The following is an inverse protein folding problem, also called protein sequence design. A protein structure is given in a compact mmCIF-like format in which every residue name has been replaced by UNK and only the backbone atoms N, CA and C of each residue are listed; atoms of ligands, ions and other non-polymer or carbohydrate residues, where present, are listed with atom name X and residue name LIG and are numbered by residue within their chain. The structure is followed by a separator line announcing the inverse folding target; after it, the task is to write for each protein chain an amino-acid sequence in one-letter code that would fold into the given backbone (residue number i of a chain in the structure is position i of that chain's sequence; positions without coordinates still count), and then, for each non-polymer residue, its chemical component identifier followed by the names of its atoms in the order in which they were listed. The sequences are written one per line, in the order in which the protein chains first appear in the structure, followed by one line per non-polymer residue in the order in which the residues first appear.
data_IF_463524072745
#
_entry.id   IF_463524072745
#
_cell.length_a   1.000
_cell.length_b   1.000
_cell.length_c   1.000
_cell.angle_alpha   90.00
_cell.angle_beta   90.00
_cell.angle_gamma   90.00
#
_symmetry.space_group_name_H-M   'P 1'
#
loop_
_entity.id
_entity.type
_entity.pdbx_description
1 polymer ?
#
# COMPACT_ATOMS: atom_id res chain seq x y z
N UNK A 1 11.34 20.07 -12.86
CA UNK A 1 11.72 20.81 -11.53
C UNK A 1 10.92 20.82 -10.57
N UNK A 2 11.70 20.80 -9.16
CA UNK A 2 10.67 20.47 -7.92
C UNK A 2 9.95 21.74 -7.07
N UNK A 3 9.86 22.63 -8.23
CA UNK A 3 9.54 24.17 -8.00
C UNK A 3 8.26 24.20 -7.41
N UNK A 4 6.91 23.30 -7.72
CA UNK A 4 5.67 23.23 -7.58
C UNK A 4 4.94 21.76 -6.97
N UNK A 5 6.64 20.90 -6.09
CA UNK A 5 6.14 20.28 -5.30
C UNK A 5 4.94 19.86 -4.26
N UNK A 6 4.19 19.16 -4.42
CA UNK A 6 2.73 19.26 -3.31
C UNK A 6 3.76 19.33 -1.80
N UNK A 7 4.96 18.91 -1.46
CA UNK A 7 5.45 18.68 -0.33
C UNK A 7 5.72 20.18 0.20
N UNK A 8 5.96 21.04 -0.91
CA UNK A 8 6.52 22.47 -0.36
C UNK A 8 5.16 23.71 -0.04
N UNK A 9 3.77 22.48 -0.10
CA UNK A 9 2.17 23.39 -0.10
C UNK A 9 1.76 22.66 1.24
N UNK A 10 2.74 21.45 1.91
CA UNK A 10 2.49 20.76 3.12
C UNK A 10 2.52 21.92 4.52
N UNK A 11 1.75 22.45 5.22
CA UNK A 11 2.07 23.35 6.24
C UNK A 11 2.74 22.21 6.89
N UNK A 12 2.25 21.01 7.62
CA UNK A 12 2.49 20.24 8.69
C UNK A 12 2.86 18.78 8.11
N UNK A 13 4.17 18.20 8.79
CA UNK A 13 4.03 16.38 8.14
C UNK A 13 4.01 16.01 9.52
N UNK A 14 2.78 14.89 10.20
CA UNK A 14 3.12 14.30 11.26
C UNK A 14 3.57 12.85 11.08
N UNK A 15 4.41 12.32 11.58
CA UNK A 15 4.58 10.50 11.51
C UNK A 15 3.94 10.32 12.53
N UNK A 16 3.24 8.65 12.41
CA UNK A 16 2.81 8.05 13.40
C UNK A 16 3.26 6.46 13.44
N UNK A 17 3.40 5.88 14.14
CA UNK A 17 3.70 4.62 14.45
C UNK A 17 2.97 3.36 13.73
N UNK A 18 2.05 3.25 13.70
CA UNK A 18 0.62 3.03 12.56
C UNK A 18 0.05 3.55 12.06
N UNK A 19 -0.75 3.13 11.24
CA UNK A 19 -1.95 3.43 10.18
C UNK A 19 -3.31 3.50 10.82
N UNK A 20 -3.36 2.98 11.94
CA UNK A 20 -4.61 2.57 12.43
C UNK A 20 -5.11 4.10 13.33
N UNK A 21 -3.80 5.00 14.04
CA UNK A 21 -3.67 5.64 15.21
C UNK A 21 -3.66 6.83 14.06
N UNK A 22 -3.09 7.01 12.45
CA UNK A 22 -3.15 8.29 11.71
C UNK A 22 -4.52 8.53 11.11
N UNK A 23 -5.47 6.99 10.99
CA UNK A 23 -7.02 7.37 10.46
C UNK A 23 -7.47 7.76 11.82
N UNK A 24 -7.31 7.49 12.71
CA UNK A 24 -7.90 8.02 14.15
C UNK A 24 -7.90 9.61 14.34
N UNK A 25 -6.92 9.76 14.07
CA UNK A 25 -6.44 11.28 14.20
C UNK A 25 -7.14 12.22 12.82
N UNK A 26 -7.28 11.20 11.51
CA UNK A 26 -8.18 11.98 10.58
C UNK A 26 -9.25 12.12 11.30
N UNK A 27 -10.19 10.83 11.29
CA UNK A 27 -11.78 10.98 12.11
C UNK A 27 -12.16 11.73 13.24
N UNK A 28 -11.04 12.00 13.78
CA UNK A 28 -10.97 12.93 15.05
C UNK A 28 -10.84 14.66 14.93
N UNK A 29 -10.56 14.77 13.35
CA UNK A 29 -10.08 16.34 12.30
C UNK A 29 -9.13 16.77 13.11
N UNK A 30 -8.24 16.02 13.42
CA UNK A 30 -6.98 16.64 13.50
C UNK A 30 -5.60 16.41 12.88
N UNK A 31 -6.26 16.21 11.06
CA UNK A 31 -5.27 15.94 10.09
C UNK A 31 -6.58 16.14 9.36
N UNK A 32 -5.66 16.55 8.11
CA UNK A 32 -6.82 16.96 7.12
C UNK A 32 -6.23 15.68 6.15
N UNK A 33 -5.36 15.20 5.95
CA UNK A 33 -5.36 13.88 4.95
C UNK A 33 -4.40 13.11 5.33
N UNK A 34 -4.10 11.33 5.26
CA UNK A 34 -3.13 10.74 5.59
C UNK A 34 -2.12 10.00 4.28
N UNK A 35 -1.48 9.86 4.24
CA UNK A 35 -0.55 9.02 2.82
C UNK A 35 -0.45 7.81 3.73
N UNK A 36 -0.52 6.85 3.19
CA UNK A 36 -0.71 5.52 3.43
C UNK A 36 -0.70 4.63 1.95
N UNK A 37 0.48 3.40 2.27
CA UNK A 37 0.22 2.27 1.28
C UNK A 37 -1.08 1.92 0.46
N UNK A 38 -1.85 1.53 -0.61
CA UNK A 38 -2.72 1.85 -1.06
C UNK A 38 -3.92 0.24 -0.77
N UNK A 39 -3.05 -0.85 -1.11
CA UNK A 39 -3.50 -2.46 -0.29
C UNK A 39 -4.06 -1.95 0.97
N UNK A 40 -2.73 -1.59 1.55
CA UNK A 40 -3.15 -1.58 3.32
C UNK A 40 -4.60 -0.09 3.60
N UNK A 41 -4.46 0.79 3.25
CA UNK A 41 -5.39 1.69 2.91
C UNK A 41 -6.62 1.40 2.59
N UNK A 42 -6.93 0.94 1.78
CA UNK A 42 -8.06 0.15 1.25
C UNK A 42 -8.72 -0.75 1.99
N UNK A 43 -7.83 -1.61 2.22
CA UNK A 43 -8.12 -2.79 3.83
C UNK A 43 -8.71 -1.83 5.11
N UNK A 44 -8.06 -0.96 5.93
CA UNK A 44 -8.40 -0.69 6.48
C UNK A 44 -10.02 0.18 6.99
N UNK A 45 -10.15 1.08 5.17
CA UNK A 45 -11.08 1.92 5.51
C UNK A 45 -12.87 1.03 4.76
N UNK A 46 -12.03 -0.16 4.54
CA UNK A 46 -13.80 -1.48 4.15
C UNK A 46 -13.93 -1.91 5.43
N UNK A 47 -13.47 -1.95 6.33
CA UNK A 47 -13.56 -2.18 7.69
C UNK A 47 -14.13 -1.41 8.67
N UNK A 48 -14.52 0.76 7.92
CA UNK A 48 -15.11 1.13 8.41
C UNK A 48 -15.76 2.07 7.10
N UNK A 49 -16.77 1.61 6.62
CA UNK A 49 -17.63 1.81 5.08
C UNK A 49 -18.37 3.16 5.66
N UNK A 50 -17.87 4.34 4.37
CA UNK A 50 -18.38 5.24 4.59
C UNK A 50 -17.96 6.47 5.18
N UNK A 51 -16.81 5.88 6.28
CA UNK A 51 -16.09 7.28 7.01
C UNK A 51 -14.73 7.78 6.37
N UNK A 52 -14.01 7.26 5.17
CA UNK A 52 -13.02 8.08 4.52
C UNK A 52 -13.46 7.90 3.48
N UNK A 53 -12.61 8.85 2.17
CA UNK A 53 -12.66 9.01 1.01
C UNK A 53 -11.24 8.48 0.32
N UNK A 54 -11.42 7.93 -0.70
CA UNK A 54 -9.52 7.88 -1.36
C UNK A 54 -9.69 9.02 -1.96
N UNK A 55 -8.48 9.93 -2.14
CA UNK A 55 -8.26 10.37 -3.44
C UNK A 55 -8.07 10.13 -4.67
N UNK A 56 -8.48 11.05 -6.06
CA UNK A 56 -8.16 9.90 -7.28
C UNK A 56 -6.43 10.13 -7.51
N UNK A 57 -5.73 11.35 -6.84
CA UNK A 57 -4.47 11.77 -6.99
C UNK A 57 -3.62 10.62 -5.96
N UNK A 58 -2.22 10.37 -6.46
CA UNK A 58 -1.44 9.92 -5.87
C UNK A 58 -0.35 10.01 -6.29
N UNK A 59 0.92 9.28 -5.32
CA UNK A 59 2.25 9.85 -5.77
C UNK A 59 2.64 8.50 -6.69
N UNK A 60 1.84 8.15 -7.53
CA UNK A 60 2.53 7.11 -8.37
C UNK A 60 2.30 5.54 -7.73
N UNK A 61 2.76 4.67 -9.08
CA UNK A 61 3.08 2.93 -8.71
C UNK A 61 3.88 2.80 -7.99
N UNK A 62 4.18 1.58 -7.58
CA UNK A 62 4.97 0.83 -6.60
C UNK A 62 4.78 -0.27 -7.01
N UNK A 63 5.78 -1.40 -6.75
CA UNK A 63 6.10 -2.46 -6.58
C UNK A 63 6.42 -3.13 -5.57
N UNK A 64 6.13 -4.32 -5.19
CA UNK A 64 6.44 -4.69 -3.72
C UNK A 64 6.99 -5.82 -3.37
N UNK A 65 8.17 -6.65 -3.08
CA UNK A 65 9.08 -7.15 -2.84
C UNK A 65 9.31 -8.15 -2.00
N UNK A 66 9.52 -9.25 -1.99
CA UNK A 66 10.45 -9.86 -0.90
C UNK A 66 12.09 -9.44 -0.91
N UNK A 67 12.18 -8.90 0.37
CA UNK A 67 13.29 -8.97 0.43
C UNK A 67 14.67 -9.82 0.94
N UNK A 68 15.88 -10.16 0.25
CA UNK A 68 16.67 -11.18 1.18
C UNK A 68 17.91 -10.11 0.96
N UNK A 69 18.93 -11.19 1.48
CA UNK A 69 20.33 -10.51 1.74
C UNK A 69 20.72 -10.44 0.12
N UNK A 70 21.90 -10.11 -0.19
CA UNK A 70 22.08 -9.53 -1.37
C UNK A 70 22.89 -10.51 -2.10
N UNK A 71 23.54 -11.84 -1.27
CA UNK A 71 24.37 -12.62 -1.69
C UNK A 71 23.86 -13.96 -1.65
N UNK A 72 22.15 -14.05 -1.22
CA UNK A 72 21.68 -15.16 -1.20
C UNK A 72 20.98 -15.28 -2.44
N UNK A 73 21.70 -15.87 -3.35
CA UNK A 73 21.12 -15.87 -4.94
C UNK A 73 20.60 -17.31 -4.64
N UNK A 74 20.30 -18.36 -4.19
CA UNK A 74 19.37 -19.51 -4.31
C UNK A 74 18.13 -19.44 -3.56
N UNK A 75 18.42 -18.29 -2.21
CA UNK A 75 16.94 -18.43 -1.82
C UNK A 75 16.41 -17.16 -2.94
N UNK A 76 16.79 -16.25 -3.77
CA UNK A 76 16.18 -15.03 -4.31
C UNK A 76 15.59 -16.09 -5.56
N UNK A 77 16.18 -17.12 -5.80
CA UNK A 77 15.63 -17.97 -7.41
C UNK A 77 14.59 -18.55 -6.98
N UNK A 78 14.84 -19.22 -5.61
CA UNK A 78 13.79 -20.10 -5.40
C UNK A 78 12.12 -19.50 -5.27
N UNK A 79 12.83 -18.14 -4.33
CA UNK A 79 11.17 -17.11 -4.51
C UNK A 79 10.55 -16.72 -5.61
N UNK A 80 11.41 -16.02 -6.32
CA UNK A 80 11.25 -15.26 -7.63
C UNK A 80 10.25 -16.96 -8.38
N UNK A 81 10.71 -17.78 -8.94
CA UNK A 81 10.49 -19.24 -9.17
C UNK A 81 8.66 -19.53 -8.94
N UNK A 82 8.60 -19.26 -7.68
CA UNK A 82 7.60 -19.96 -6.73
C UNK A 82 6.58 -18.85 -7.22
N UNK A 83 6.98 -17.36 -6.98
CA UNK A 83 6.24 -16.86 -6.94
C UNK A 83 5.31 -16.79 -8.51
N UNK A 84 6.17 -16.88 -9.67
CA UNK A 84 6.03 -16.46 -10.83
C UNK A 84 5.26 -17.69 -11.08
N UNK A 85 5.36 -19.21 -10.44
CA UNK A 85 4.34 -20.32 -10.55
C UNK A 85 2.63 -19.94 -10.10
N UNK A 86 2.89 -19.31 -8.98
CA UNK A 86 1.81 -19.25 -8.46
C UNK A 86 0.90 -17.82 -9.21
N UNK A 87 1.45 -17.10 -9.81
CA UNK A 87 0.67 -15.95 -10.89
C UNK A 87 0.28 -16.65 -12.04
N UNK A 88 0.73 -17.56 -12.81
CA UNK A 88 0.53 -18.71 -13.78
C UNK A 88 -0.22 -19.87 -13.62
N UNK A 89 -0.59 -20.52 -12.14
CA UNK A 89 -1.67 -21.07 -12.01
C UNK A 89 -2.53 -20.53 -11.21
N UNK A 90 -2.63 -19.02 -10.95
CA UNK A 90 -3.84 -18.26 -10.53
C UNK A 90 -3.93 -18.32 -8.91
N UNK A 91 -3.02 -18.87 -8.51
CA UNK A 91 -3.01 -18.72 -6.95
C UNK A 91 -2.58 -17.19 -6.01
N UNK A 92 -1.96 -16.74 -6.87
CA UNK A 92 -1.59 -15.26 -6.39
C UNK A 92 -3.12 -14.77 -6.40
N UNK A 93 -3.42 -14.51 -7.59
CA UNK A 93 -5.16 -14.18 -7.80
C UNK A 93 -6.27 -14.49 -7.02
N UNK A 94 -6.38 -15.70 -6.49
CA UNK A 94 -7.23 -16.51 -5.40
C UNK A 94 -7.01 -15.57 -4.06
N UNK A 95 -5.75 -15.54 -3.92
CA UNK A 95 -5.11 -14.50 -2.58
C UNK A 95 -5.36 -13.53 -2.49
N UNK A 96 -5.22 -12.37 -3.90
CA UNK A 96 -5.65 -11.19 -3.66
C UNK A 96 -7.50 -10.85 -4.16
N UNK A 97 -8.16 -11.61 -4.42
CA UNK A 97 -9.51 -11.85 -4.35
C UNK A 97 -10.23 -11.99 -2.99
N UNK A 98 -9.45 -13.05 -2.26
CA UNK A 98 -9.77 -13.32 -0.87
C UNK A 98 -9.52 -12.11 -0.21
N UNK A 99 -8.29 -11.35 -0.50
CA UNK A 99 -8.33 -9.93 1.00
C UNK A 99 -8.52 -8.94 0.43
N UNK A 100 -8.33 -8.48 -0.56
CA UNK A 100 -9.02 -7.21 -1.52
C UNK A 100 -9.95 -7.21 -2.43
N UNK A 101 -10.83 -8.17 -2.52
CA UNK A 101 -11.99 -8.10 -3.36
C UNK A 101 -11.75 -8.27 -4.78
N UNK A 102 -10.90 -8.46 -5.10
CA UNK A 102 -10.48 -7.85 -6.77
C UNK A 102 -9.17 -8.71 -6.98
N UNK A 103 -8.76 -8.97 -8.12
CA UNK A 103 -7.59 -9.57 -8.30
C UNK A 103 -6.56 -8.10 -9.03
N UNK A 104 -5.14 -8.23 -8.05
CA UNK A 104 -4.36 -6.84 -8.30
C UNK A 104 -2.97 -7.19 -8.56
N UNK A 105 -2.97 -8.74 -9.25
CA UNK A 105 -1.98 -9.30 -9.27
C UNK A 105 -1.35 -8.80 -10.79
N UNK A 106 -0.04 -8.36 -10.87
CA UNK A 106 0.49 -7.68 -12.32
C UNK A 106 1.30 -9.22 -12.78
#
# INVERSE_FOLDING_TARGET
DRKDSVAAQIKEVKKFGDNVTALMDLAAGRLDAIVVDEVVGRYLISKRAGEYRVLEENFGTEDYGVGVRKDDTELLGKLDKTLDSMKQDGTAARIATQWFGANIIK
#
